data_IF_215335453317
#
_entry.id   IF_215335453317
#
_cell.length_a   1.000
_cell.length_b   1.000
_cell.length_c   1.000
_cell.angle_alpha   90.00
_cell.angle_beta   90.00
_cell.angle_gamma   90.00
#
_symmetry.space_group_name_H-M   'P 1'
#
loop_
_entity.id
_entity.type
_entity.pdbx_description
1 polymer ?
#
# COMPACT_ATOMS: atom_id res chain seq x y z
N UNK A 1 1.10 0.62 -6.01
CA UNK A 1 0.23 0.25 -5.05
C UNK A 1 -0.41 1.63 -4.63
N UNK A 2 -0.10 2.60 -4.06
CA UNK A 2 -0.47 3.32 -3.04
C UNK A 2 -1.24 4.14 -3.84
N UNK A 3 -1.23 4.52 -5.45
CA UNK A 3 -1.77 5.70 -5.80
C UNK A 3 -2.73 5.31 -6.85
N UNK A 4 -3.13 3.06 -6.59
CA UNK A 4 -3.48 2.70 -7.41
C UNK A 4 -4.96 2.75 -6.33
N UNK A 5 -4.25 2.52 -4.99
CA UNK A 5 -5.59 1.98 -4.16
C UNK A 5 -6.14 3.50 -4.02
N UNK A 6 -5.74 4.33 -4.00
CA UNK A 6 -6.20 5.97 -3.84
C UNK A 6 -6.39 6.66 -5.14
N UNK A 7 -6.35 6.21 -6.24
CA UNK A 7 -6.69 6.84 -7.24
C UNK A 7 -5.85 8.45 -7.49
N UNK A 8 -5.11 8.48 -6.72
CA UNK A 8 -4.43 10.06 -6.73
C UNK A 8 -2.76 10.18 -6.87
N UNK A 9 -2.18 10.56 -6.81
CA UNK A 9 -0.31 10.65 -6.86
C UNK A 9 0.01 10.90 -5.48
N UNK A 10 1.03 10.32 -5.17
CA UNK A 10 2.18 10.45 -3.75
C UNK A 10 1.60 11.52 -3.39
N UNK A 11 1.80 12.21 -1.89
CA UNK A 11 1.71 13.65 -1.55
C UNK A 11 2.89 14.06 -1.40
N UNK A 12 4.31 12.84 -1.52
CA UNK A 12 5.62 13.64 -1.40
C UNK A 12 6.16 14.26 -2.22
N UNK A 13 6.67 15.15 -1.95
CA UNK A 13 7.55 16.23 -3.17
C UNK A 13 8.51 15.73 -2.80
N UNK A 14 9.52 15.18 -4.31
CA UNK A 14 10.85 14.86 -4.75
C UNK A 14 11.68 16.19 -3.79
N UNK A 15 12.36 16.70 -3.19
CA UNK A 15 13.36 17.21 -2.54
C UNK A 15 14.59 16.75 -1.76
N UNK A 16 15.41 17.33 -1.80
CA UNK A 16 16.87 17.23 -1.40
C UNK A 16 16.81 15.81 -0.29
N UNK A 17 15.93 16.55 0.75
CA UNK A 17 16.07 15.96 2.19
C UNK A 17 14.95 14.49 1.74
N UNK A 18 14.58 14.73 0.71
CA UNK A 18 13.28 13.28 0.73
C UNK A 18 13.89 11.68 0.74
N UNK A 19 15.05 11.85 0.66
CA UNK A 19 15.57 10.45 0.58
C UNK A 19 15.48 9.88 2.24
N UNK A 20 16.59 11.00 2.95
CA UNK A 20 16.58 10.88 4.63
C UNK A 20 15.52 11.16 4.98
N UNK A 21 14.42 11.38 4.82
CA UNK A 21 12.79 11.18 5.57
C UNK A 21 12.47 9.39 5.15
N UNK A 22 12.65 9.21 4.08
CA UNK A 22 12.39 7.98 3.83
C UNK A 22 13.41 7.05 4.60
N UNK A 23 14.35 7.49 4.82
CA UNK A 23 15.50 6.44 5.64
C UNK A 23 15.19 6.50 6.75
N UNK A 24 14.31 7.54 7.38
CA UNK A 24 13.81 8.06 8.67
C UNK A 24 12.36 7.23 9.19
N UNK A 25 11.99 6.59 7.80
CA UNK A 25 10.87 5.91 8.38
C UNK A 25 9.07 6.54 7.63
N UNK A 26 9.68 8.01 6.62
CA UNK A 26 8.60 8.41 6.11
C UNK A 26 8.28 7.00 5.10
N UNK A 27 6.96 7.30 4.85
CA UNK A 27 5.64 6.06 4.34
C UNK A 27 4.59 6.84 3.58
N UNK A 28 3.78 6.44 2.57
CA UNK A 28 2.53 7.00 2.34
C UNK A 28 1.55 6.60 3.82
N UNK A 29 0.48 7.67 4.12
CA UNK A 29 -0.05 7.39 4.81
C UNK A 29 -1.47 6.55 4.42
N UNK A 30 -1.58 5.82 6.08
CA UNK A 30 -2.73 4.42 5.94
C UNK A 30 -3.67 4.45 7.08
N UNK A 31 -5.01 4.81 7.33
CA UNK A 31 -5.68 4.97 8.26
C UNK A 31 -5.28 4.31 9.58
N UNK A 32 -5.04 3.64 10.73
CA UNK A 32 -5.45 3.06 11.64
C UNK A 32 -6.46 2.17 11.66
N UNK A 33 -6.09 0.87 12.13
CA UNK A 33 -7.35 -0.11 11.55
C UNK A 33 -8.01 -0.53 10.29
N UNK A 34 -6.97 0.07 9.49
CA UNK A 34 -7.52 -0.01 7.62
C UNK A 34 -6.82 -1.74 7.31
N UNK A 35 -7.15 -2.93 7.48
CA UNK A 35 -6.38 -3.88 7.48
C UNK A 35 -7.19 -4.45 5.87
N UNK A 36 -6.42 -5.32 5.25
CA UNK A 36 -6.53 -5.82 3.54
C UNK A 36 -5.39 -6.46 3.01
N UNK A 37 -5.65 -7.56 2.61
CA UNK A 37 -4.02 -8.44 2.38
C UNK A 37 -3.48 -7.82 1.27
N UNK A 38 -4.21 -6.70 0.52
CA UNK A 38 -3.43 -5.69 -0.46
C UNK A 38 -2.46 -4.41 0.43
N UNK A 39 -3.21 -4.03 1.97
CA UNK A 39 -2.87 -3.19 2.15
C UNK A 39 -1.00 -3.58 2.73
N UNK A 40 -1.52 -4.72 3.61
CA UNK A 40 -0.47 -6.07 4.41
C UNK A 40 0.70 -5.92 2.76
N UNK A 41 0.27 -6.73 1.99
CA UNK A 41 1.55 -6.42 0.68
C UNK A 41 2.10 -5.30 0.71
N UNK A 42 1.46 -4.16 0.51
CA UNK A 42 2.03 -2.75 0.41
C UNK A 42 2.95 -2.61 1.10
N UNK A 43 2.47 -3.18 2.31
CA UNK A 43 3.19 -2.37 3.91
C UNK A 43 4.31 -3.23 3.61
N UNK A 44 4.89 -4.57 3.34
CA UNK A 44 6.06 -5.10 2.86
C UNK A 44 7.10 -4.72 1.80
N UNK A 45 6.31 -4.02 0.86
CA UNK A 45 6.83 -3.61 -0.51
C UNK A 45 7.87 -2.36 -0.06
N UNK A 46 7.55 -1.54 1.13
CA UNK A 46 8.47 -0.15 1.65
C UNK A 46 8.82 -1.12 3.24
N UNK A 47 9.20 -2.16 3.74
CA UNK A 47 9.12 -2.33 4.84
C UNK A 47 10.93 -1.48 5.12
N UNK A 48 11.37 -1.19 6.34
CA UNK A 48 12.24 -0.86 6.61
C UNK A 48 13.73 -2.12 6.04
N UNK A 49 13.44 -2.86 6.97
CA UNK A 49 14.46 -4.13 6.75
C UNK A 49 14.18 -4.48 5.35
N UNK A 50 15.10 -4.52 4.35
CA UNK A 50 14.94 -4.93 2.99
C UNK A 50 14.45 -6.72 2.99
N UNK A 51 15.08 -7.37 3.83
CA UNK A 51 14.73 -8.94 3.93
C UNK A 51 13.47 -9.13 4.00
N UNK A 52 12.74 -8.16 4.74
CA UNK A 52 11.22 -8.54 4.53
C UNK A 52 10.40 -7.89 3.33
N UNK A 53 10.74 -7.48 2.39
CA UNK A 53 10.44 -6.78 1.20
C UNK A 53 9.92 -8.07 0.33
N UNK A 54 9.12 -8.06 -0.45
CA UNK A 54 8.68 -9.45 -1.42
C UNK A 54 9.41 -8.91 -2.93
N UNK A 55 9.88 -9.95 -3.25
CA UNK A 55 10.31 -10.40 -4.81
C UNK A 55 8.61 -9.65 -5.15
N UNK A 56 9.18 -9.01 -6.98
CA UNK A 56 8.39 -8.74 -8.26
C UNK A 56 7.72 -9.85 -8.05
N UNK A 57 8.66 -11.25 -8.53
CA UNK A 57 7.43 -12.94 -8.42
C UNK A 57 6.68 -12.80 -7.64
N UNK A 58 6.91 -12.78 -6.17
CA UNK A 58 5.82 -13.15 -4.94
C UNK A 58 5.26 -12.01 -5.30
N UNK A 59 5.16 -10.61 -5.81
CA UNK A 59 4.08 -9.99 -5.74
C UNK A 59 3.25 -10.00 -6.75
N UNK A 60 3.67 -10.46 -7.90
CA UNK A 60 2.84 -11.27 -9.18
C UNK A 60 1.83 -12.38 -8.70
N UNK A 61 2.76 -13.35 -8.10
CA UNK A 61 1.67 -14.57 -7.46
C UNK A 61 0.47 -14.51 -6.74
N UNK A 62 1.16 -13.26 -5.86
CA UNK A 62 0.15 -12.99 -4.71
C UNK A 62 -1.58 -12.41 -5.72
N UNK A 63 -0.90 -11.36 -6.67
CA UNK A 63 -2.09 -11.15 -7.82
C UNK A 63 -2.59 -11.99 -8.18
N UNK A 64 -1.94 -13.28 -8.50
CA UNK A 64 -2.70 -14.25 -10.06
C UNK A 64 -3.62 -14.71 -8.63
N UNK A 65 -2.89 -15.27 -7.78
CA UNK A 65 -4.11 -15.86 -6.60
C UNK A 65 -5.02 -14.92 -6.27
N UNK A 66 -5.11 -13.19 -6.48
CA UNK A 66 -6.43 -12.39 -5.88
C UNK A 66 -7.34 -12.63 -7.00
N UNK A 67 -6.69 -13.07 -8.22
CA UNK A 67 -7.37 -11.84 -9.47
C UNK A 67 -9.15 -12.90 -9.00
N UNK A 68 -9.50 -13.51 -8.86
CA UNK A 68 -10.95 -14.35 -8.90
C UNK A 68 -11.08 -14.60 -7.46
N UNK A 69 -11.05 -14.09 -6.33
CA UNK A 69 -11.22 -14.08 -5.09
C UNK A 69 -12.15 -12.85 -4.34
N UNK A 70 -13.37 -13.28 -4.31
CA UNK A 70 -14.02 -12.04 -4.45
C UNK A 70 -14.42 -11.47 -3.37
N UNK A 71 -13.59 -12.67 -2.09
CA UNK A 71 -13.66 -11.86 -0.90
C UNK A 71 -12.71 -10.63 -0.28
N UNK A 72 -11.36 -10.92 -1.51
CA UNK A 72 -10.12 -10.10 -1.48
C UNK A 72 -10.68 -8.45 -2.11
N UNK A 73 -11.31 -9.28 -3.27
CA UNK A 73 -11.99 -8.06 -3.86
C UNK A 73 -13.18 -6.96 -3.20
N UNK A 74 -13.82 -7.88 -2.39
CA UNK A 74 -14.64 -6.87 -1.36
C UNK A 74 -14.01 -5.91 -0.36
N UNK A 75 -12.87 -6.52 0.01
CA UNK A 75 -12.02 -6.43 1.35
C UNK A 75 -11.33 -5.17 0.75
N UNK A 76 -10.83 -4.94 -0.83
CA UNK A 76 -9.88 -4.14 -1.39
C UNK A 76 -11.41 -2.34 -1.59
N UNK A 77 -12.50 -3.01 -2.22
CA UNK A 77 -13.51 -2.28 -2.19
C UNK A 77 -13.74 -1.51 -0.80
N UNK A 78 -14.02 -2.10 -0.06
CA UNK A 78 -14.62 -1.92 1.14
C UNK A 78 -13.38 -0.38 1.48
N UNK A 79 -12.02 -1.03 2.00
CA UNK A 79 -11.06 -0.43 2.00
C UNK A 79 -10.87 0.84 1.50
N UNK A 80 -11.00 1.07 -0.18
CA UNK A 80 -11.18 2.26 -0.91
C UNK A 80 -12.33 2.92 -0.39
N UNK A 81 -13.52 2.50 0.12
CA UNK A 81 -14.62 3.77 0.37
C UNK A 81 -14.39 4.27 1.45
N UNK A 82 -13.67 3.18 2.57
CA UNK A 82 -13.69 3.98 4.31
C UNK A 82 -12.48 4.45 4.08
N UNK A 83 -11.50 4.81 3.18
CA UNK A 83 -10.58 5.51 3.39
C UNK A 83 -11.01 7.17 2.44
N UNK A 84 -11.94 7.21 1.40
CA UNK A 84 -12.64 8.34 1.04
C UNK A 84 -13.63 9.22 1.75
N UNK A 85 -14.46 8.15 2.78
CA UNK A 85 -15.07 8.46 3.71
C UNK A 85 -14.19 9.33 4.60
N UNK A 86 -12.77 8.97 5.26
CA UNK A 86 -12.08 9.74 6.53
C UNK A 86 -11.55 10.97 5.50
N UNK A 87 -11.74 11.46 4.44
CA UNK A 87 -10.74 12.07 3.98
C UNK A 87 -11.77 13.56 3.75
N UNK A 88 -13.35 13.18 3.89
CA UNK A 88 -14.01 13.82 3.86
C UNK A 88 -15.01 14.19 5.09
#
# INVERSE_FOLDING_TARGET
MWEILHGIPTPFKQNTEFQSQVISGLRPHIPEGTTSRYIDLMRRCWDGNPGNRPSAENIYDNFIEWQDDENILLELSETKKKYQERIY
#
